data_IF_381851960898
#
_entry.id   IF_381851960898
#
_cell.length_a   1.000
_cell.length_b   1.000
_cell.length_c   1.000
_cell.angle_alpha   90.00
_cell.angle_beta   90.00
_cell.angle_gamma   90.00
#
_symmetry.space_group_name_H-M   'P 1'
#
loop_
_entity.id
_entity.type
_entity.pdbx_description
1 polymer ?
#
# COMPACT_ATOMS: atom_id res chain seq x y z
N UNK A 1 -12.98 4.76 65.78
CA UNK A 1 -13.67 5.71 66.48
C UNK A 1 -14.94 5.89 65.98
N UNK A 2 -15.71 6.37 66.77
CA UNK A 2 -17.43 6.19 66.39
C UNK A 2 -17.83 7.29 65.40
N UNK A 3 -17.47 8.59 65.95
CA UNK A 3 -17.36 9.86 65.36
C UNK A 3 -17.04 9.36 63.81
N UNK A 4 -15.95 8.84 63.17
CA UNK A 4 -15.56 8.61 62.17
C UNK A 4 -16.15 7.93 61.01
N UNK A 5 -16.98 6.74 61.86
CA UNK A 5 -18.18 6.05 61.36
C UNK A 5 -19.20 6.31 60.67
N UNK A 6 -19.86 7.18 62.12
CA UNK A 6 -20.95 8.12 62.15
C UNK A 6 -21.13 9.12 60.79
N UNK A 7 -19.84 10.08 60.65
CA UNK A 7 -19.66 10.93 59.66
C UNK A 7 -19.68 10.26 58.05
N UNK A 8 -18.88 9.13 57.69
CA UNK A 8 -18.96 7.94 56.55
C UNK A 8 -20.11 7.58 56.54
N UNK A 9 -21.38 7.45 57.26
CA UNK A 9 -22.25 6.61 56.54
C UNK A 9 -23.57 8.28 56.46
N UNK A 10 -23.04 9.45 57.33
CA UNK A 10 -23.86 10.27 56.61
C UNK A 10 -23.55 10.73 55.37
N UNK A 11 -22.27 10.80 54.77
CA UNK A 11 -21.55 11.00 53.31
C UNK A 11 -22.36 9.68 52.61
N UNK A 12 -22.56 8.71 52.67
CA UNK A 12 -23.17 7.95 52.66
C UNK A 12 -24.43 8.02 51.77
N UNK A 13 -25.11 8.56 52.56
CA UNK A 13 -26.22 9.60 52.97
C UNK A 13 -26.85 10.20 51.96
N UNK A 14 -25.97 11.23 51.90
CA UNK A 14 -26.05 12.52 51.27
C UNK A 14 -25.72 12.20 49.69
N UNK A 15 -24.72 11.48 49.07
CA UNK A 15 -24.70 11.10 47.75
C UNK A 15 -26.03 10.49 47.08
N UNK A 16 -26.51 9.70 48.12
CA UNK A 16 -28.13 9.36 47.40
C UNK A 16 -28.94 9.67 47.75
N UNK A 17 -29.34 10.79 48.70
CA UNK A 17 -30.62 11.73 48.61
C UNK A 17 -30.32 13.15 47.95
N UNK A 18 -28.99 13.45 47.85
CA UNK A 18 -28.95 15.03 47.40
C UNK A 18 -28.58 14.75 45.83
N UNK A 19 -29.45 15.43 44.79
CA UNK A 19 -29.49 15.46 43.64
C UNK A 19 -28.41 15.78 42.50
N UNK A 20 -27.83 16.75 43.28
CA UNK A 20 -26.40 17.14 42.84
C UNK A 20 -25.57 16.33 42.70
N UNK A 21 -25.06 15.65 43.79
CA UNK A 21 -24.31 14.67 43.81
C UNK A 21 -24.43 13.20 43.49
N UNK A 22 -25.52 13.00 43.49
CA UNK A 22 -26.35 11.75 42.55
C UNK A 22 -25.83 11.98 40.76
N UNK A 23 -26.25 13.08 40.52
CA UNK A 23 -26.10 13.26 39.38
C UNK A 23 -24.83 13.71 39.10
N UNK A 24 -23.40 13.93 39.67
CA UNK A 24 -22.61 13.76 39.70
C UNK A 24 -22.00 12.73 39.52
N UNK A 25 -22.38 11.86 40.33
CA UNK A 25 -21.37 10.18 40.51
C UNK A 25 -21.87 9.43 39.45
N UNK A 26 -23.36 9.56 38.62
CA UNK A 26 -23.68 8.93 37.44
C UNK A 26 -23.39 9.34 36.24
N UNK A 27 -22.74 10.94 36.19
CA UNK A 27 -21.99 11.49 34.85
C UNK A 27 -20.61 11.06 35.49
N UNK A 28 -19.69 10.84 36.30
CA UNK A 28 -18.40 10.02 36.70
C UNK A 28 -18.75 8.71 36.17
N UNK A 29 -20.06 7.87 36.58
CA UNK A 29 -20.15 6.42 36.33
C UNK A 29 -20.12 6.12 34.15
N UNK A 30 -20.62 6.97 34.10
CA UNK A 30 -20.78 7.11 32.59
C UNK A 30 -19.42 7.69 31.48
N UNK A 31 -19.18 8.31 32.65
CA UNK A 31 -18.03 8.87 32.01
C UNK A 31 -16.69 7.86 31.85
N UNK A 32 -16.84 6.70 32.83
CA UNK A 32 -16.04 5.61 32.91
C UNK A 32 -16.04 4.44 32.17
N UNK A 33 -17.64 4.39 32.06
CA UNK A 33 -17.85 3.29 31.11
C UNK A 33 -17.35 3.79 29.48
N UNK A 34 -17.66 5.36 28.98
CA UNK A 34 -16.94 5.87 28.34
C UNK A 34 -15.65 5.33 27.77
N UNK A 35 -15.06 6.30 28.82
CA UNK A 35 -13.27 5.58 28.44
C UNK A 35 -12.83 4.70 28.41
N UNK A 36 -13.73 3.41 29.25
CA UNK A 36 -13.22 1.93 29.09
C UNK A 36 -13.23 1.72 27.62
N UNK A 37 -14.66 1.83 26.76
CA UNK A 37 -14.76 1.53 25.32
C UNK A 37 -13.98 1.97 24.97
N UNK A 38 -13.35 3.40 24.98
CA UNK A 38 -12.30 3.92 24.30
C UNK A 38 -10.87 3.19 24.03
N UNK A 39 -10.86 3.03 25.57
CA UNK A 39 -9.29 2.12 25.85
C UNK A 39 -9.11 0.98 24.74
N UNK A 40 -10.74 0.30 25.14
CA UNK A 40 -10.68 -0.95 24.25
C UNK A 40 -10.62 -0.58 23.01
N UNK A 41 -11.15 -0.27 22.34
CA UNK A 41 -10.73 0.79 20.92
C UNK A 41 -9.20 1.21 20.57
N UNK A 42 -8.98 1.88 21.57
CA UNK A 42 -7.49 2.13 21.08
C UNK A 42 -6.42 0.70 21.19
N UNK A 43 -6.52 -0.13 21.88
CA UNK A 43 -5.91 -1.46 22.20
C UNK A 43 -6.31 -2.32 21.00
N UNK A 44 -7.69 -2.03 20.30
CA UNK A 44 -7.76 -3.31 18.85
C UNK A 44 -6.56 -2.04 18.09
N UNK A 45 -7.04 -0.98 18.06
CA UNK A 45 -6.37 0.13 16.90
C UNK A 45 -4.40 -0.45 16.85
N UNK A 46 -3.83 0.16 18.16
CA UNK A 46 -2.37 -0.75 18.19
C UNK A 46 -2.28 -2.03 17.91
N UNK A 47 -2.84 -2.76 18.18
CA UNK A 47 -2.84 -4.03 17.54
C UNK A 47 -3.59 -4.43 15.65
N UNK A 48 -4.02 -3.48 15.19
CA UNK A 48 -3.89 -3.26 13.75
C UNK A 48 -2.73 -2.80 13.53
N UNK A 49 -2.01 -1.84 13.76
CA UNK A 49 -0.92 -0.81 13.56
C UNK A 49 0.21 -1.58 13.55
N UNK A 50 0.69 -2.88 14.40
CA UNK A 50 1.49 -3.57 14.43
C UNK A 50 1.21 -4.58 13.56
N UNK A 51 0.44 -5.29 12.94
CA UNK A 51 -0.13 -6.08 12.05
C UNK A 51 0.34 -5.17 10.75
N UNK A 52 0.21 -4.10 10.88
CA UNK A 52 0.40 -3.18 9.06
C UNK A 52 1.66 -3.11 8.89
N UNK A 53 2.61 -2.75 10.36
CA UNK A 53 4.07 -2.22 10.47
C UNK A 53 4.73 -3.51 9.86
N UNK A 54 4.46 -4.99 9.81
CA UNK A 54 5.06 -6.41 9.94
C UNK A 54 4.85 -6.88 8.34
N UNK A 55 3.27 -6.22 7.59
CA UNK A 55 2.95 -6.36 6.72
C UNK A 55 4.00 -5.43 5.50
N UNK A 56 4.25 -4.34 5.86
CA UNK A 56 4.53 -3.30 5.20
C UNK A 56 6.52 -3.07 5.54
N UNK A 57 7.28 -4.00 6.92
CA UNK A 57 8.14 -4.45 6.37
C UNK A 57 8.47 -5.95 5.41
N UNK A 58 7.68 -6.02 4.94
CA UNK A 58 7.81 -7.93 4.42
C UNK A 58 7.46 -7.03 3.11
N UNK A 59 6.68 -6.21 2.49
CA UNK A 59 6.58 -5.56 1.58
C UNK A 59 7.79 -4.81 0.60
N UNK A 60 7.83 -4.29 1.72
CA UNK A 60 9.44 -3.08 1.49
C UNK A 60 10.69 -4.41 0.87
N UNK A 61 10.81 -5.68 1.80
CA UNK A 61 12.26 -6.67 1.76
C UNK A 61 11.56 -7.35 -0.12
N UNK A 62 10.41 -7.25 -0.22
CA UNK A 62 9.56 -7.67 -1.50
C UNK A 62 10.28 -6.89 -2.47
N UNK A 63 9.62 -5.87 -2.53
CA UNK A 63 10.66 -5.23 -3.67
C UNK A 63 11.94 -4.42 -3.62
N UNK A 64 12.72 -4.55 -2.58
CA UNK A 64 14.28 -4.02 -2.54
C UNK A 64 14.84 -5.36 -3.69
N UNK A 65 13.80 -6.81 -2.85
CA UNK A 65 14.65 -8.34 -4.04
C UNK A 65 14.39 -7.75 -5.57
N UNK A 66 13.42 -7.46 -5.99
CA UNK A 66 13.07 -6.99 -7.53
C UNK A 66 13.76 -6.19 -7.91
N UNK A 67 14.08 -4.69 -7.21
CA UNK A 67 14.83 -3.94 -7.58
C UNK A 67 16.02 -4.36 -7.60
N UNK A 68 16.82 -4.36 -7.38
CA UNK A 68 18.24 -5.68 -7.00
C UNK A 68 17.91 -6.72 -8.29
N UNK A 69 17.26 -7.54 -8.43
CA UNK A 69 17.14 -8.06 -9.59
C UNK A 69 16.80 -7.69 -10.99
N UNK A 70 16.09 -6.71 -11.11
CA UNK A 70 15.85 -5.52 -12.26
C UNK A 70 17.23 -5.05 -12.44
N UNK A 71 17.66 -4.46 -11.16
CA UNK A 71 19.14 -3.65 -11.37
C UNK A 71 20.30 -4.99 -11.89
N UNK A 72 20.59 -5.56 -11.65
CA UNK A 72 21.09 -6.98 -12.12
C UNK A 72 21.25 -7.10 -13.65
N UNK A 73 20.06 -7.40 -14.10
CA UNK A 73 19.48 -7.40 -15.36
C UNK A 73 19.83 -6.53 -16.44
N UNK A 74 19.86 -5.02 -15.77
CA UNK A 74 20.12 -3.81 -16.35
C UNK A 74 21.24 -3.91 -17.00
N UNK A 75 22.41 -4.02 -16.01
CA UNK A 75 24.05 -4.16 -15.63
C UNK A 75 24.74 -5.36 -16.74
N UNK A 76 23.95 -6.32 -16.76
CA UNK A 76 24.14 -7.52 -17.46
C UNK A 76 23.71 -8.22 -18.38
N UNK A 77 23.30 -6.84 -19.46
CA UNK A 77 22.97 -6.92 -20.81
C UNK A 77 24.08 -7.35 -21.68
N UNK A 78 23.69 -8.83 -22.61
CA UNK A 78 25.02 -8.84 -22.93
C UNK A 78 24.93 -8.03 -24.74
N UNK A 79 26.27 -7.61 -24.82
CA UNK A 79 27.27 -6.85 -25.61
C UNK A 79 26.32 -6.86 -27.12
N UNK A 80 25.85 -8.16 -27.58
CA UNK A 80 25.13 -8.16 -28.77
C UNK A 80 23.86 -8.29 -29.43
N UNK A 81 23.39 -7.55 -27.94
CA UNK A 81 21.85 -7.77 -27.89
C UNK A 81 21.39 -6.22 -28.16
N UNK A 82 20.33 -5.92 -28.88
CA UNK A 82 19.92 -4.35 -29.62
C UNK A 82 20.13 -3.76 -28.28
N UNK A 83 20.54 -2.51 -27.99
CA UNK A 83 20.14 -1.58 -27.50
C UNK A 83 18.96 -0.87 -26.79
N UNK A 84 18.42 -0.85 -25.67
CA UNK A 84 17.20 -0.80 -25.48
C UNK A 84 16.53 1.16 -26.55
N UNK A 85 16.25 0.76 -27.21
CA UNK A 85 15.68 2.33 -27.88
C UNK A 85 15.01 3.35 -26.82
N UNK A 86 15.33 4.45 -26.96
CA UNK A 86 14.56 5.92 -26.10
C UNK A 86 13.15 5.59 -25.68
N UNK A 87 12.48 5.24 -26.46
CA UNK A 87 10.59 4.17 -26.49
C UNK A 87 10.49 3.75 -25.56
N UNK A 88 11.78 2.76 -24.74
CA UNK A 88 11.74 1.87 -23.82
C UNK A 88 12.01 2.41 -22.33
N UNK A 89 12.77 3.27 -22.66
CA UNK A 89 13.48 4.08 -21.46
C UNK A 89 12.22 5.56 -20.70
N UNK A 90 11.55 6.02 -21.90
CA UNK A 90 10.64 6.44 -21.51
C UNK A 90 9.20 6.13 -20.49
N UNK A 91 8.95 4.97 -20.44
CA UNK A 91 7.94 4.85 -19.96
C UNK A 91 8.43 4.14 -18.07
N UNK A 92 9.72 4.26 -17.77
CA UNK A 92 10.33 3.63 -16.71
C UNK A 92 10.71 5.48 -15.88
N UNK A 93 10.75 6.43 -16.65
CA UNK A 93 11.00 7.52 -16.17
C UNK A 93 9.94 8.79 -15.97
N UNK A 94 8.49 8.10 -15.65
CA UNK A 94 7.59 9.70 -15.60
C UNK A 94 7.70 9.56 -14.21
N UNK A 95 8.77 11.33 -14.21
CA UNK A 95 7.91 12.10 -13.11
C UNK A 95 6.43 12.24 -13.63
N UNK A 96 5.68 12.08 -12.46
CA UNK A 96 4.29 13.01 -12.30
C UNK A 96 4.52 14.23 -12.54
N UNK A 97 4.01 15.02 -13.54
CA UNK A 97 3.70 16.42 -13.88
C UNK A 97 2.73 16.18 -14.81
N UNK A 98 1.44 16.52 -13.91
CA UNK A 98 0.08 16.64 -14.59
C UNK A 98 0.33 17.65 -15.51
N UNK A 99 -0.32 17.12 -17.11
CA UNK A 99 -1.10 17.95 -18.01
C UNK A 99 -1.97 17.51 -18.71
N UNK A 100 -2.99 17.22 -18.63
CA UNK A 100 -3.91 17.35 -20.19
C UNK A 100 -4.10 18.16 -21.14
N UNK A 101 -3.96 16.89 -22.33
CA UNK A 101 -5.01 17.41 -23.04
C UNK A 101 -5.19 16.80 -24.56
N UNK A 102 -6.09 15.79 -24.93
CA UNK A 102 -6.23 15.09 -25.99
C UNK A 102 -6.37 16.01 -27.10
N UNK A 103 -5.01 15.65 -28.63
CA UNK A 103 -5.26 16.03 -29.46
C UNK A 103 -4.52 15.09 -30.65
N UNK A 104 -5.39 14.35 -31.19
CA UNK A 104 -5.18 13.34 -32.44
C UNK A 104 -4.34 14.25 -33.74
N UNK A 105 -2.91 13.87 -33.95
CA UNK A 105 -2.39 14.37 -34.93
C UNK A 105 -2.76 13.82 -36.11
N UNK A 106 -3.72 14.23 -36.67
CA UNK A 106 -4.06 14.00 -38.60
C UNK A 106 -2.32 13.52 -39.24
N UNK A 107 -2.79 12.24 -40.57
CA UNK A 107 -2.03 11.59 -41.15
C UNK A 107 -1.51 13.00 -42.31
N UNK A 108 0.16 13.18 -41.58
CA UNK A 108 0.84 13.43 -42.88
C UNK A 108 1.96 12.96 -43.43
N UNK A 109 1.59 12.57 -44.38
CA UNK A 109 2.84 12.23 -46.10
C UNK A 109 4.13 11.33 -45.50
N UNK A 110 4.14 10.11 -45.67
CA UNK A 110 5.33 9.69 -45.83
C UNK A 110 6.38 10.22 -46.42
N UNK A 111 7.89 9.95 -46.06
CA UNK A 111 9.36 10.21 -46.29
C UNK A 111 9.16 8.67 -47.07
N UNK A 112 10.11 8.41 -48.42
CA UNK A 112 10.72 7.00 -48.85
C UNK A 112 11.35 6.48 -48.03
N UNK A 113 10.30 5.19 -47.79
CA UNK A 113 11.23 4.26 -47.16
C UNK A 113 12.09 3.65 -47.86
N UNK A 114 13.65 3.48 -47.80
CA UNK A 114 14.53 2.51 -48.55
C UNK A 114 13.67 0.90 -48.55
N UNK A 115 13.44 0.53 -49.17
CA UNK A 115 13.18 -1.33 -49.14
C UNK A 115 14.37 -1.56 -48.52
N UNK A 116 14.79 -2.10 -47.28
CA UNK A 116 14.87 -3.06 -46.47
C UNK A 116 14.51 -3.98 -47.20
N UNK A 117 15.66 -5.33 -47.96
CA UNK A 117 15.23 -6.24 -48.26
C UNK A 117 15.61 -7.15 -46.77
N UNK A 118 14.12 -7.19 -46.15
CA UNK A 118 14.21 -7.88 -44.90
C UNK A 118 14.23 -9.40 -45.61
N UNK A 119 15.43 -10.54 -45.21
CA UNK A 119 15.56 -11.82 -45.67
C UNK A 119 14.69 -12.23 -44.81
N UNK A 120 13.03 -12.63 -45.29
CA UNK A 120 12.55 -13.85 -44.27
C UNK A 120 13.11 -14.89 -44.35
N UNK A 121 13.30 -15.37 -42.83
CA UNK A 121 13.79 -16.25 -42.52
C UNK A 121 12.93 -17.56 -42.27
N UNK A 122 12.97 -19.11 -43.18
CA UNK A 122 11.38 -19.84 -43.43
C UNK A 122 11.54 -20.17 -42.12
N UNK A 123 9.55 -20.07 -41.76
CA UNK A 123 9.71 -20.62 -40.84
C UNK A 123 9.26 -22.02 -40.22
N UNK A 124 9.47 -22.77 -39.79
CA UNK A 124 10.27 -24.36 -39.17
C UNK A 124 8.47 -25.05 -39.13
N UNK A 125 8.55 -25.36 -40.39
CA UNK A 125 6.74 -25.81 -40.07
C UNK A 125 6.40 -27.17 -39.03
N UNK A 126 5.27 -27.20 -38.56
CA UNK A 126 4.77 -28.02 -37.57
C UNK A 126 5.48 -29.67 -37.55
N UNK A 127 5.52 -29.93 -38.86
CA UNK A 127 5.97 -31.60 -39.41
C UNK A 127 7.67 -31.54 -38.93
N UNK A 128 8.43 -30.30 -39.37
CA UNK A 128 9.73 -30.54 -39.06
C UNK A 128 9.75 -30.55 -37.69
N UNK A 129 9.24 -29.57 -36.52
CA UNK A 129 9.49 -29.73 -35.01
C UNK A 129 8.90 -30.74 -34.67
N UNK A 130 8.09 -31.66 -35.21
CA UNK A 130 7.86 -33.07 -34.72
C UNK A 130 8.97 -34.29 -34.77
N UNK A 131 9.40 -33.74 -35.72
CA UNK A 131 10.38 -35.04 -36.37
C UNK A 131 11.73 -34.90 -35.72
N UNK A 132 11.84 -33.77 -34.64
CA UNK A 132 12.95 -33.85 -33.45
C UNK A 132 12.86 -34.90 -32.77
N UNK A 133 14.03 -35.89 -32.55
CA UNK A 133 13.39 -36.87 -31.11
C UNK A 133 13.85 -35.98 -29.78
N UNK A 134 13.39 -36.42 -28.87
CA UNK A 134 13.06 -36.09 -27.84
C UNK A 134 14.85 -36.42 -26.75
#
# INVERSE_FOLDING_TARGET
TKISTIKKTLQLRSIGQEPSLKSMLCKTGDEMVLLHDLLNKMETEVQQQEKLINLLKELQKSAERDQNEAQHLRENIPPYLPKPTRSCIAGLTVKCEEQTKAVEPERAKKPTKEARLIKEAPLITVEEFESVPA
#
